data_IF_451316771946
#
_entry.id   IF_451316771946
#
_cell.length_a   1.000
_cell.length_b   1.000
_cell.length_c   1.000
_cell.angle_alpha   90.00
_cell.angle_beta   90.00
_cell.angle_gamma   90.00
#
_symmetry.space_group_name_H-M   'P 1'
#
loop_
_entity.id
_entity.type
_entity.pdbx_description
1 polymer ?
#
# COMPACT_ATOMS: atom_id res chain seq x y z
N UNK A 1 24.93 0.03 -3.28
CA UNK A 1 24.31 -1.12 -2.74
C UNK A 1 22.61 -1.49 -3.25
N UNK A 2 22.50 -2.39 -3.91
CA UNK A 2 21.01 -2.70 -4.52
C UNK A 2 20.41 -3.41 -3.11
N UNK A 3 18.96 -2.68 -3.43
CA UNK A 3 17.81 -3.65 -1.94
C UNK A 3 16.92 -4.07 -2.47
N UNK A 4 16.93 -5.35 -2.22
CA UNK A 4 15.56 -6.11 -2.96
C UNK A 4 14.75 -6.61 -2.24
N UNK A 5 13.58 -5.82 -2.31
CA UNK A 5 12.28 -6.30 -1.88
C UNK A 5 11.51 -7.47 -2.28
N UNK A 6 10.13 -8.27 -2.18
CA UNK A 6 9.46 -9.06 -2.76
C UNK A 6 7.83 -8.53 -2.22
N UNK A 7 6.89 -8.42 -2.46
CA UNK A 7 5.85 -8.61 -2.56
C UNK A 7 4.83 -9.67 -2.86
N UNK A 8 3.84 -9.14 -4.31
CA UNK A 8 3.42 -10.21 -5.32
C UNK A 8 5.16 -9.85 -6.39
N UNK A 9 5.52 -8.26 -6.59
CA UNK A 9 6.35 -8.72 -7.47
C UNK A 9 7.63 -8.55 -6.86
N UNK A 10 8.47 -8.21 -7.36
CA UNK A 10 10.08 -8.36 -6.92
C UNK A 10 10.21 -7.07 -7.04
N UNK A 11 11.12 -6.00 -6.48
CA UNK A 11 11.30 -4.34 -6.72
C UNK A 11 13.09 -4.18 -6.64
N UNK A 12 13.90 -3.62 -6.94
CA UNK A 12 15.29 -3.35 -6.37
C UNK A 12 16.33 -4.09 -7.58
N UNK A 13 15.65 -5.01 -8.13
CA UNK A 13 16.90 -5.85 -9.37
C UNK A 13 17.58 -4.80 -9.88
N UNK A 14 18.89 -4.93 -10.25
CA UNK A 14 19.80 -4.09 -11.24
C UNK A 14 19.33 -4.80 -12.94
N UNK A 15 18.98 -3.40 -13.53
CA UNK A 15 18.78 -3.30 -14.42
C UNK A 15 17.04 -3.40 -14.44
N UNK A 16 16.42 -3.29 -13.66
CA UNK A 16 14.84 -2.95 -13.49
C UNK A 16 14.78 -1.75 -12.76
N UNK A 17 13.43 -0.82 -13.68
CA UNK A 17 12.99 0.02 -12.54
C UNK A 17 11.74 -0.06 -12.58
N UNK A 18 10.97 0.00 -11.08
CA UNK A 18 9.29 -0.20 -11.08
C UNK A 18 8.63 1.70 -10.75
N UNK A 19 7.40 1.44 -11.06
CA UNK A 19 7.05 2.71 -10.94
C UNK A 19 5.19 2.57 -10.09
N UNK A 20 4.73 3.25 -9.45
CA UNK A 20 3.58 3.38 -8.54
C UNK A 20 2.87 4.14 -9.61
N UNK A 21 1.53 3.42 -10.03
CA UNK A 21 0.29 3.76 -10.26
C UNK A 21 -0.48 4.66 -9.29
N UNK A 22 -0.50 5.64 -9.47
CA UNK A 22 -1.29 6.54 -7.85
C UNK A 22 -3.06 7.49 -8.98
N UNK A 23 -3.84 6.57 -9.23
CA UNK A 23 -5.37 6.67 -9.90
C UNK A 23 -6.11 7.65 -9.21
N UNK A 24 -5.83 9.40 -8.12
CA UNK A 24 -6.53 9.62 -7.60
C UNK A 24 -7.67 10.50 -8.15
N UNK A 25 -8.80 10.45 -7.72
CA UNK A 25 -10.40 11.30 -7.65
C UNK A 25 -9.98 12.34 -7.17
N UNK A 26 -10.88 13.20 -7.60
CA UNK A 26 -11.45 14.29 -6.00
C UNK A 26 -12.13 13.91 -5.34
N UNK A 27 -12.52 12.95 -5.45
CA UNK A 27 -14.12 12.74 -5.05
C UNK A 27 -14.07 11.61 -4.64
N UNK A 28 -13.03 10.51 -5.20
CA UNK A 28 -12.98 8.76 -5.02
C UNK A 28 -13.65 8.29 -5.69
N UNK A 29 -14.28 9.18 -7.38
CA UNK A 29 -14.60 8.38 -7.87
C UNK A 29 -14.21 7.20 -9.05
N UNK A 30 -15.14 5.90 -8.72
CA UNK A 30 -13.94 4.56 -9.17
C UNK A 30 -14.23 4.68 -10.27
N UNK A 31 -15.31 5.53 -11.34
CA UNK A 31 -14.70 5.04 -13.19
C UNK A 31 -13.76 5.65 -12.99
N UNK A 32 -13.30 7.04 -12.52
CA UNK A 32 -11.91 7.88 -13.11
C UNK A 32 -11.46 6.99 -12.36
N UNK A 33 -10.90 6.47 -11.25
CA UNK A 33 -10.06 5.62 -10.61
C UNK A 33 -9.30 4.56 -11.84
N UNK A 34 -10.55 3.49 -12.08
CA UNK A 34 -10.16 2.63 -13.11
C UNK A 34 -9.77 2.96 -14.41
N UNK A 35 -10.19 4.33 -14.62
CA UNK A 35 -9.55 4.79 -16.36
C UNK A 35 -8.57 5.21 -16.41
N UNK A 36 -7.51 5.70 -15.33
CA UNK A 36 -6.31 6.26 -14.70
C UNK A 36 -5.92 5.04 -14.99
N UNK A 37 -6.23 3.57 -14.14
CA UNK A 37 -5.66 2.27 -14.09
C UNK A 37 -5.22 1.53 -15.30
N UNK A 38 -6.53 2.05 -16.08
CA UNK A 38 -6.11 1.43 -17.52
C UNK A 38 -4.77 1.67 -18.39
N UNK A 39 -5.32 3.35 -18.13
CA UNK A 39 -4.45 4.48 -19.05
C UNK A 39 -2.79 4.08 -18.59
N UNK A 40 -2.44 4.12 -17.17
CA UNK A 40 -1.29 3.85 -16.74
C UNK A 40 -0.82 2.29 -17.13
N UNK A 41 -1.55 1.19 -16.72
CA UNK A 41 -0.94 -0.17 -17.09
C UNK A 41 -0.73 -0.48 -18.48
N UNK A 42 -1.19 0.70 -19.71
CA UNK A 42 -0.95 0.98 -21.16
C UNK A 42 0.25 1.39 -21.26
N UNK A 43 1.24 1.60 -20.32
CA UNK A 43 2.56 2.72 -19.94
C UNK A 43 3.52 1.65 -19.30
N UNK A 44 2.75 0.65 -19.21
CA UNK A 44 3.49 -0.46 -18.10
C UNK A 44 3.73 0.25 -16.59
N UNK A 45 3.30 1.11 -16.40
CA UNK A 45 3.33 1.55 -14.53
C UNK A 45 2.61 0.67 -13.55
N UNK A 46 2.58 0.49 -12.55
CA UNK A 46 2.05 -0.50 -11.28
C UNK A 46 2.64 -1.69 -10.86
N UNK A 47 3.67 -2.08 -11.61
CA UNK A 47 4.81 -3.30 -11.18
C UNK A 47 5.11 -2.95 -9.59
N UNK A 48 5.08 -1.58 -9.11
CA UNK A 48 6.00 -1.01 -7.88
C UNK A 48 4.58 -1.50 -6.82
N UNK A 49 3.20 -0.45 -7.44
CA UNK A 49 1.98 -0.50 -6.23
C UNK A 49 1.04 0.05 -7.60
N UNK A 50 -0.04 -0.13 -7.45
CA UNK A 50 -1.31 0.49 -7.90
C UNK A 50 -1.78 1.29 -6.18
N UNK A 51 -1.80 2.34 -6.24
CA UNK A 51 -2.01 2.64 -4.78
C UNK A 51 -3.05 4.38 -4.48
N UNK A 52 -4.15 4.60 -3.84
CA UNK A 52 -5.03 5.35 -4.42
C UNK A 52 -4.60 6.21 -2.91
N UNK A 53 -4.59 7.45 -3.23
CA UNK A 53 -4.94 8.53 -1.72
C UNK A 53 -6.13 8.92 -1.56
N UNK A 54 -7.01 8.27 -0.96
CA UNK A 54 -7.99 8.67 -1.04
C UNK A 54 -8.40 10.12 -0.30
N UNK A 55 -9.59 10.36 -0.74
CA UNK A 55 -10.29 11.92 -0.38
C UNK A 55 -10.68 12.12 1.26
N UNK A 56 -11.68 10.67 1.23
CA UNK A 56 -12.39 10.17 2.39
C UNK A 56 -11.66 9.17 3.35
N UNK A 57 -11.06 9.47 4.22
CA UNK A 57 -10.53 8.43 5.45
C UNK A 57 -11.83 7.47 5.99
N UNK A 58 -12.52 6.44 5.59
CA UNK A 58 -13.25 5.60 5.92
C UNK A 58 -13.72 4.59 5.53
N UNK A 59 -13.94 3.44 6.15
CA UNK A 59 -13.27 2.04 5.99
C UNK A 59 -14.35 2.09 4.49
N UNK A 60 -15.68 2.35 4.19
CA UNK A 60 -16.42 1.60 3.16
C UNK A 60 -16.07 2.35 1.78
N UNK A 61 -15.43 3.78 2.06
CA UNK A 61 -14.79 4.14 0.89
C UNK A 61 -13.38 3.51 0.44
N UNK A 62 -13.09 3.05 1.35
CA UNK A 62 -11.69 2.74 1.49
C UNK A 62 -11.81 0.99 0.79
N UNK A 63 -12.78 0.12 1.02
CA UNK A 63 -13.34 -1.13 0.69
C UNK A 63 -13.54 -0.88 -0.58
N UNK A 64 -14.67 -0.07 -0.82
CA UNK A 64 -14.81 0.67 -2.42
C UNK A 64 -13.97 0.81 -3.26
N UNK A 65 -13.35 1.40 -3.12
CA UNK A 65 -11.58 1.76 -3.57
C UNK A 65 -11.00 0.41 -3.99
N UNK A 66 -10.03 -0.12 -2.79
CA UNK A 66 -9.72 -1.81 -3.32
C UNK A 66 -10.10 -2.58 -4.14
N UNK A 67 -11.67 -2.23 -3.67
CA UNK A 67 -12.41 -3.81 -4.66
C UNK A 67 -12.31 -3.23 -6.27
N UNK A 68 -12.32 -1.68 -6.35
CA UNK A 68 -11.87 -1.31 -7.39
C UNK A 68 -10.44 -1.56 -8.38
N UNK A 69 -9.75 -1.52 -7.32
CA UNK A 69 -8.35 -1.49 -7.92
C UNK A 69 -8.11 -3.28 -8.27
N UNK A 70 -8.83 -4.25 -7.13
CA UNK A 70 -8.30 -5.62 -7.51
C UNK A 70 -9.02 -6.22 -8.58
N UNK A 71 -10.30 -5.40 -8.34
CA UNK A 71 -11.36 -5.88 -9.54
C UNK A 71 -10.34 -5.76 -11.08
N UNK A 72 -9.61 -4.58 -11.60
CA UNK A 72 -8.58 -4.62 -12.80
C UNK A 72 -7.60 -5.84 -12.04
N UNK A 73 -6.84 -5.76 -11.06
CA UNK A 73 -6.47 -7.05 -10.97
C UNK A 73 -6.48 -8.20 -11.20
N UNK A 74 -7.31 -8.54 -10.66
CA UNK A 74 -8.03 -9.75 -10.52
C UNK A 74 -8.55 -10.57 -12.07
N UNK A 75 -9.43 -9.48 -12.70
CA UNK A 75 -9.72 -9.43 -14.30
C UNK A 75 -8.76 -10.10 -14.98
N UNK A 76 -6.86 -9.10 -14.93
CA UNK A 76 -6.42 -9.38 -16.02
C UNK A 76 -5.23 -10.27 -15.43
N UNK A 77 -5.01 -10.88 -13.67
CA UNK A 77 -4.71 -11.51 -13.33
C UNK A 77 -2.66 -10.78 -13.45
N UNK A 78 -3.18 -9.48 -12.91
CA UNK A 78 -2.09 -8.45 -13.23
C UNK A 78 -1.09 -8.98 -12.10
N UNK A 79 0.26 -9.36 -11.80
CA UNK A 79 1.08 -9.41 -11.05
C UNK A 79 1.62 -8.34 -10.19
N UNK A 80 0.70 -7.23 -9.44
CA UNK A 80 1.41 -6.37 -8.84
C UNK A 80 0.37 -6.02 -7.57
N UNK A 81 0.07 -5.48 -6.76
CA UNK A 81 -0.68 -5.09 -5.67
C UNK A 81 -1.19 -3.81 -5.10
N UNK A 82 -2.20 -3.89 -4.63
CA UNK A 82 -3.36 -2.89 -4.38
C UNK A 82 -2.96 -2.56 -3.10
N UNK A 83 -3.03 -0.95 -2.93
CA UNK A 83 -2.94 -0.44 -1.82
C UNK A 83 -3.76 1.10 -1.98
N UNK A 84 -5.00 1.06 -0.71
CA UNK A 84 -5.12 2.86 -0.33
C UNK A 84 -4.24 3.50 0.91
N UNK A 85 -3.89 4.69 0.47
CA UNK A 85 -2.79 5.70 1.25
C UNK A 85 -3.33 5.72 2.27
N UNK A 86 -4.56 5.60 3.31
CA UNK A 86 -5.27 6.22 4.27
C UNK A 86 -4.54 5.98 6.06
N UNK A 87 -5.03 6.21 6.65
CA UNK A 87 -4.51 6.08 8.07
C UNK A 87 -4.60 4.84 8.50
N UNK A 88 -3.91 4.23 8.81
CA UNK A 88 -3.20 2.60 8.76
C UNK A 88 -4.51 2.19 9.92
N UNK A 89 -5.23 2.59 10.75
CA UNK A 89 -6.09 2.08 11.41
C UNK A 89 -7.48 1.61 10.53
N UNK A 90 -7.59 2.83 9.56
CA UNK A 90 -8.75 2.50 8.87
C UNK A 90 -8.21 0.92 7.89
N UNK A 91 -7.75 1.08 7.56
CA UNK A 91 -6.91 0.07 6.47
C UNK A 91 -7.00 -1.28 7.20
N UNK A 92 -6.67 -1.12 7.98
CA UNK A 92 -6.38 -2.52 8.97
C UNK A 92 -7.92 -2.71 9.46
N UNK A 93 -8.68 -2.36 9.62
CA UNK A 93 -10.39 -2.17 9.73
C UNK A 93 -11.10 -2.67 8.24
N UNK A 94 -10.64 -1.94 7.28
CA UNK A 94 -11.07 -2.60 6.01
C UNK A 94 -10.91 -3.82 5.93
N UNK A 95 -9.75 -4.26 5.95
CA UNK A 95 -9.04 -5.45 5.66
C UNK A 95 -10.22 -6.54 6.63
N UNK A 96 -9.98 -6.48 7.75
CA UNK A 96 -11.12 -7.09 8.80
C UNK A 96 -12.03 -7.26 8.74
N UNK A 97 -12.82 -6.54 7.05
CA UNK A 97 -13.86 -7.02 7.07
C UNK A 97 -14.31 -7.14 5.90
N UNK A 98 -13.36 -7.71 5.34
CA UNK A 98 -13.20 -8.32 3.95
C UNK A 98 -12.71 -7.61 2.76
N UNK A 99 -12.19 -6.43 3.00
CA UNK A 99 -11.19 -5.30 1.40
C UNK A 99 -9.96 -6.50 1.73
N UNK A 100 -9.66 -6.60 0.26
CA UNK A 100 -8.49 -7.23 -0.37
C UNK A 100 -7.66 -6.26 0.05
N UNK A 101 -6.85 -6.77 0.95
CA UNK A 101 -5.51 -6.44 1.51
C UNK A 101 -4.15 -6.72 0.46
N UNK A 102 -3.74 -5.60 -0.17
CA UNK A 102 -1.93 -6.05 -0.93
C UNK A 102 -0.78 -5.59 -0.06
N UNK A 103 -0.47 -4.15 0.11
CA UNK A 103 0.16 -3.49 0.71
C UNK A 103 -0.49 -2.58 1.93
N UNK A 104 0.16 -2.56 3.12
CA UNK A 104 -0.58 -1.25 3.55
C UNK A 104 0.02 -0.26 4.39
N UNK A 105 -0.37 0.92 4.28
CA UNK A 105 0.46 1.88 4.09
C UNK A 105 0.60 2.65 5.59
N UNK A 106 1.95 3.84 5.68
CA UNK A 106 1.50 4.38 7.02
C UNK A 106 3.08 5.56 6.97
N UNK A 107 2.26 7.26 6.64
CA UNK A 107 3.00 8.08 6.61
C UNK A 107 3.81 8.02 8.21
N UNK A 108 5.37 8.37 8.46
CA UNK A 108 5.97 8.02 9.47
C UNK A 108 7.11 9.17 9.80
N UNK A 109 7.10 9.69 10.56
CA UNK A 109 7.97 10.95 11.29
C UNK A 109 9.29 10.13 11.71
N UNK A 110 10.43 10.95 11.24
CA UNK A 110 11.73 10.57 12.11
C UNK A 110 12.01 11.31 13.99
N UNK A 111 11.19 11.31 14.74
CA UNK A 111 10.85 11.95 15.78
C UNK A 111 9.65 11.10 16.77
N UNK A 112 9.89 10.80 17.93
CA UNK A 112 8.65 10.31 18.42
C UNK A 112 7.10 11.61 18.85
N UNK A 113 7.75 12.83 18.72
CA UNK A 113 6.99 13.79 18.85
C UNK A 113 5.99 14.01 17.49
N UNK A 114 6.45 13.31 16.20
CA UNK A 114 6.28 13.64 15.00
C UNK A 114 5.17 12.17 14.66
N UNK A 115 5.94 11.11 15.11
CA UNK A 115 4.64 10.19 15.40
C UNK A 115 3.74 10.09 15.81
N UNK A 116 3.64 10.72 17.56
CA UNK A 116 2.52 10.50 18.45
C UNK A 116 1.48 11.50 17.54
N UNK A 117 1.74 12.62 16.65
CA UNK A 117 1.02 13.67 16.20
C UNK A 117 0.45 12.56 15.22
N UNK A 118 1.49 12.17 14.35
CA UNK A 118 0.69 11.60 12.50
C UNK A 118 -0.05 9.90 13.42
N UNK A 119 0.02 9.31 14.34
CA UNK A 119 0.01 8.00 14.60
C UNK A 119 -0.75 7.52 16.13
N UNK A 120 -1.40 8.29 16.58
CA UNK A 120 -1.39 9.00 18.00
C UNK A 120 -1.88 7.32 18.91
N UNK A 121 -2.64 6.19 17.63
CA UNK A 121 -2.65 4.58 18.11
C UNK A 121 -1.84 4.01 18.05
N UNK A 122 -1.00 4.11 17.29
CA UNK A 122 0.06 2.90 16.60
C UNK A 122 0.93 1.71 17.12
N UNK A 123 1.60 2.37 18.35
CA UNK A 123 1.88 1.49 19.42
C UNK A 123 1.87 0.20 19.96
N UNK A 124 0.68 -0.02 19.67
CA UNK A 124 0.55 -1.69 20.23
C UNK A 124 0.30 -2.62 18.91
N UNK A 125 0.59 -2.04 17.87
CA UNK A 125 0.22 -3.07 16.76
C UNK A 125 2.14 -3.59 16.21
N UNK A 126 2.73 -2.89 16.05
CA UNK A 126 3.98 -3.08 15.69
C UNK A 126 5.21 -4.13 16.04
N UNK A 127 4.80 -4.47 17.27
CA UNK A 127 5.51 -4.82 18.31
C UNK A 127 5.06 -6.54 17.91
N UNK A 128 4.11 -6.81 17.36
CA UNK A 128 3.68 -8.05 16.33
C UNK A 128 3.77 -7.92 14.81
N UNK A 129 4.85 -7.92 14.26
CA UNK A 129 4.96 -8.00 12.55
C UNK A 129 4.14 -9.47 12.18
N UNK A 130 3.53 -9.73 13.15
CA UNK A 130 3.01 -11.05 12.71
C UNK A 130 1.27 -11.04 11.74
N UNK A 131 0.45 -9.31 12.13
CA UNK A 131 -0.60 -8.85 11.30
C UNK A 131 -0.63 -8.78 10.14
N UNK A 132 0.40 -8.20 9.45
CA UNK A 132 0.35 -7.39 8.32
C UNK A 132 0.11 -9.23 6.99
N UNK A 133 0.79 -10.16 7.80
CA UNK A 133 1.28 -11.43 7.03
C UNK A 133 -0.54 -12.47 7.12
N UNK A 134 -1.06 -11.98 7.92
CA UNK A 134 -2.64 -12.87 8.34
C UNK A 134 -3.39 -11.96 7.35
N UNK A 135 -3.33 -10.72 6.65
CA UNK A 135 -4.44 -9.80 6.37
C UNK A 135 -4.26 -9.44 4.76
N UNK A 136 -2.98 -9.53 4.61
CA UNK A 136 -2.97 -9.31 3.13
C UNK A 136 -2.50 -10.65 2.22
N UNK A 137 -3.18 -10.63 1.00
CA UNK A 137 -3.00 -11.65 -0.18
C UNK A 137 -1.56 -11.84 -0.28
N UNK A 138 -0.93 -10.79 0.08
CA UNK A 138 0.89 -11.14 -0.55
C UNK A 138 1.25 -12.15 -0.34
N UNK A 139 2.23 -13.03 -1.41
CA UNK A 139 3.20 -14.18 -0.93
C UNK A 139 4.34 -14.03 -0.25
N UNK A 140 5.11 -12.60 -0.57
CA UNK A 140 6.02 -12.11 -0.14
C UNK A 140 5.90 -11.53 1.36
N UNK A 141 7.61 -11.20 1.99
CA UNK A 141 7.50 -11.13 2.81
C UNK A 141 7.39 -9.35 3.38
N UNK A 142 7.44 -8.54 2.38
CA UNK A 142 6.72 -7.32 2.76
C UNK A 142 5.57 -7.00 2.39
N UNK A 143 5.27 -6.64 3.24
CA UNK A 143 3.89 -6.05 3.43
C UNK A 143 3.65 -4.49 3.71
N UNK A 144 4.52 -3.60 3.75
CA UNK A 144 4.33 -1.91 4.50
C UNK A 144 4.55 -1.66 3.16
N UNK A 145 4.29 0.11 2.96
CA UNK A 145 4.44 0.97 2.42
C UNK A 145 4.75 2.08 3.31
N UNK A 146 5.75 2.59 3.01
CA UNK A 146 6.13 4.18 4.22
C UNK A 146 6.19 4.73 3.71
N UNK A 147 5.63 6.60 3.81
CA UNK A 147 5.73 7.65 3.45
C UNK A 147 6.49 8.35 4.39
N UNK A 148 7.91 8.74 4.23
CA UNK A 148 8.77 9.57 5.28
C UNK A 148 8.36 11.01 4.92
N UNK A 149 8.02 11.85 5.98
CA UNK A 149 7.81 13.53 5.64
C UNK A 149 9.21 13.82 5.60
N UNK A 150 9.21 15.36 5.08
CA UNK A 150 10.15 15.98 3.97
C UNK A 150 11.61 15.83 4.21
N UNK A 151 12.36 15.47 4.96
CA UNK A 151 13.75 14.66 5.45
C UNK A 151 13.97 13.84 4.79
N UNK A 152 13.97 13.02 4.02
CA UNK A 152 14.24 11.94 3.00
C UNK A 152 12.92 11.30 1.89
N UNK A 153 13.05 11.27 0.86
CA UNK A 153 12.25 10.81 -0.10
C UNK A 153 12.85 9.09 -0.04
N UNK A 154 12.05 8.16 0.31
CA UNK A 154 11.76 7.09 -0.59
C UNK A 154 10.69 6.20 0.08
N UNK A 155 10.08 5.53 -0.65
CA UNK A 155 9.21 4.51 0.26
C UNK A 155 9.81 3.59 1.12
N UNK A 156 9.74 3.67 1.81
CA UNK A 156 10.32 2.53 2.83
C UNK A 156 9.54 1.08 3.34
N UNK A 157 9.93 0.02 2.95
CA UNK A 157 9.21 -0.82 2.60
C UNK A 157 9.71 -2.36 3.53
N UNK A 158 9.39 -2.06 5.01
CA UNK A 158 9.31 -3.01 6.23
C UNK A 158 8.89 -4.10 6.36
N UNK A 159 9.72 -4.88 6.69
CA UNK A 159 9.83 -6.56 6.36
C UNK A 159 9.73 -6.85 8.35
N UNK A 160 8.30 -7.39 8.34
CA UNK A 160 8.63 -8.37 9.64
C UNK A 160 9.70 -9.00 10.16
N UNK A 161 10.63 -9.07 10.91
CA UNK A 161 11.98 -9.57 11.40
C UNK A 161 11.52 -11.22 11.79
N UNK A 162 12.44 -12.23 10.77
CA UNK A 162 12.55 -13.58 11.85
C UNK A 162 12.60 -13.32 12.77
N UNK A 163 11.68 -14.61 13.57
CA UNK A 163 11.74 -14.79 15.04
C UNK A 163 12.88 -16.02 15.17
N UNK A 164 13.82 -15.61 15.71
CA UNK A 164 14.79 -16.87 16.04
C UNK A 164 13.77 -17.87 17.03
#
# INVERSE_FOLDING_TARGET
MPVIKKANTTIGLPGTFSCRLQPNDTRDDVQSIAAQIYEGLSFGAGDAVIGVNPVTDDVENLSRVLDTVYGVIDKFNIPTQGCVLAHVTTQIEAIRRGAPGGLIFQSICGSEKGLKSSASSWRCSMKRGRWGRSLTASPGRTVFTLKPGRARRFPLALTSAPTR
#
